data_IF_150243320775
#
_entry.id   IF_150243320775
#
_cell.length_a   1.000
_cell.length_b   1.000
_cell.length_c   1.000
_cell.angle_alpha   90.00
_cell.angle_beta   90.00
_cell.angle_gamma   90.00
#
_symmetry.space_group_name_H-M   'P 1'
#
loop_
_entity.id
_entity.type
_entity.pdbx_description
1 polymer ?
#
# COMPACT_ATOMS: atom_id res chain seq x y z
N UNK A 1 -14.43 -20.22 -66.40
CA UNK A 1 -15.15 -20.44 -65.06
C UNK A 1 -14.09 -20.24 -63.63
N UNK A 2 -13.53 -19.31 -63.57
CA UNK A 2 -14.56 -18.47 -62.31
C UNK A 2 -13.88 -19.13 -60.62
N UNK A 3 -13.58 -18.78 -59.75
CA UNK A 3 -13.51 -17.01 -59.37
C UNK A 3 -12.64 -17.05 -58.45
N UNK A 4 -11.85 -15.89 -58.11
CA UNK A 4 -11.71 -14.69 -57.37
C UNK A 4 -10.98 -15.38 -56.07
N UNK A 5 -10.16 -15.38 -55.45
CA UNK A 5 -9.72 -15.04 -54.25
C UNK A 5 -9.38 -13.36 -54.47
N UNK A 6 -10.49 -12.84 -53.62
CA UNK A 6 -10.29 -11.46 -53.28
C UNK A 6 -9.23 -11.18 -52.59
N UNK A 7 -8.05 -10.78 -52.95
CA UNK A 7 -6.45 -10.22 -51.95
C UNK A 7 -7.03 -9.42 -51.30
N UNK A 8 -7.13 -9.13 -49.86
CA UNK A 8 -7.37 -8.06 -49.27
C UNK A 8 -6.40 -6.59 -49.93
N UNK A 9 -5.44 -6.64 -50.17
CA UNK A 9 -4.79 -5.48 -50.76
C UNK A 9 -5.40 -5.04 -51.90
N UNK A 10 -6.08 -5.69 -52.84
CA UNK A 10 -7.28 -5.27 -53.78
C UNK A 10 -8.40 -4.38 -53.40
N UNK A 11 -8.57 -4.70 -51.95
CA UNK A 11 -10.07 -4.01 -51.08
C UNK A 11 -9.38 -2.34 -50.64
N UNK A 12 -8.17 -2.49 -50.20
CA UNK A 12 -7.06 -1.43 -49.85
C UNK A 12 -7.15 0.06 -50.98
N UNK A 13 -6.24 -0.73 -52.04
CA UNK A 13 -6.49 0.06 -53.07
C UNK A 13 -7.83 0.59 -53.95
N UNK A 14 -8.66 -0.20 -53.82
CA UNK A 14 -10.22 0.49 -54.33
C UNK A 14 -10.41 1.59 -53.10
N UNK A 15 -10.22 1.38 -51.73
CA UNK A 15 -10.70 2.69 -51.29
C UNK A 15 -9.68 4.03 -51.10
N UNK A 16 -8.77 4.07 -51.62
CA UNK A 16 -7.87 5.10 -51.43
C UNK A 16 -6.87 5.03 -52.55
N UNK A 17 -7.56 5.54 -53.82
CA UNK A 17 -6.53 5.88 -54.94
C UNK A 17 -5.35 7.10 -55.02
N UNK A 18 -4.08 6.49 -54.42
CA UNK A 18 -3.42 7.54 -54.40
C UNK A 18 -2.13 7.39 -53.18
N UNK A 19 -2.02 6.40 -52.95
CA UNK A 19 -0.88 5.41 -51.42
C UNK A 19 -0.23 5.01 -52.55
N UNK A 20 0.89 5.35 -52.75
CA UNK A 20 2.43 5.36 -52.56
C UNK A 20 2.86 4.15 -52.01
N UNK A 21 3.34 3.03 -51.83
CA UNK A 21 3.82 2.15 -50.71
C UNK A 21 5.40 1.99 -50.82
N UNK A 22 5.41 2.34 -49.77
CA UNK A 22 7.57 2.19 -50.17
C UNK A 22 7.65 0.83 -49.92
N UNK A 23 8.98 0.71 -49.93
CA UNK A 23 9.20 -0.92 -49.78
C UNK A 23 10.31 -1.46 -48.61
N UNK A 24 9.43 -0.93 -47.60
CA UNK A 24 10.06 -1.42 -46.09
C UNK A 24 9.22 -1.72 -45.16
N UNK A 25 9.24 -3.39 -44.42
CA UNK A 25 8.46 -3.46 -43.41
C UNK A 25 8.44 -3.12 -42.13
N UNK A 26 8.52 -2.24 -41.48
CA UNK A 26 8.89 -1.52 -39.83
C UNK A 26 8.13 -0.69 -39.16
N UNK A 27 7.33 -1.03 -38.25
CA UNK A 27 6.85 -0.28 -37.56
C UNK A 27 7.26 1.32 -37.07
N UNK A 28 8.54 1.70 -37.23
CA UNK A 28 9.21 2.69 -36.80
C UNK A 28 9.08 3.88 -37.93
N UNK A 29 8.02 3.81 -39.01
CA UNK A 29 8.82 4.88 -40.07
C UNK A 29 7.27 5.51 -39.89
N UNK A 30 6.27 4.96 -39.40
CA UNK A 30 4.71 5.58 -39.32
C UNK A 30 4.57 6.88 -38.23
N UNK A 31 5.54 7.24 -37.38
CA UNK A 31 5.28 8.59 -36.69
C UNK A 31 6.19 9.43 -37.15
N UNK A 32 6.34 10.09 -37.73
CA UNK A 32 6.83 11.32 -38.15
C UNK A 32 6.22 12.07 -39.68
N UNK A 33 5.35 12.46 -39.49
CA UNK A 33 4.18 13.47 -40.18
C UNK A 33 3.35 14.21 -39.27
N UNK A 34 4.09 15.69 -39.14
CA UNK A 34 3.13 16.50 -39.08
C UNK A 34 3.82 17.58 -37.30
N UNK A 35 5.11 18.16 -37.86
CA UNK A 35 5.13 19.33 -36.61
C UNK A 35 5.15 20.52 -36.84
N UNK A 36 4.33 21.14 -36.73
CA UNK A 36 4.75 23.08 -36.73
C UNK A 36 3.87 23.86 -35.40
N UNK A 37 4.41 24.95 -34.76
CA UNK A 37 4.04 25.51 -33.57
C UNK A 37 3.81 26.72 -33.82
N UNK A 38 3.51 27.51 -32.69
CA UNK A 38 3.60 28.79 -32.59
C UNK A 38 2.04 30.05 -32.07
N UNK A 39 2.09 31.27 -31.71
CA UNK A 39 2.37 31.60 -30.31
C UNK A 39 1.64 32.14 -29.22
N UNK A 40 2.59 32.83 -28.55
CA UNK A 40 2.46 33.49 -26.74
C UNK A 40 1.02 34.62 -26.79
N UNK A 41 0.52 35.05 -25.89
CA UNK A 41 0.81 36.14 -24.87
C UNK A 41 0.30 36.18 -23.78
N UNK A 42 0.74 37.69 -23.50
CA UNK A 42 1.21 37.91 -21.69
C UNK A 42 0.46 38.56 -20.61
N UNK A 43 0.60 38.74 -19.65
CA UNK A 43 -0.01 39.72 -18.52
C UNK A 43 -0.54 39.65 -17.11
N UNK A 44 0.04 40.18 -16.51
CA UNK A 44 -0.33 40.99 -15.12
C UNK A 44 -1.46 40.53 -13.60
N UNK A 45 -0.56 40.94 -12.81
CA UNK A 45 -0.74 40.76 -11.05
C UNK A 45 -1.72 41.36 -10.84
N UNK A 46 -2.55 40.98 -9.26
CA UNK A 46 -3.70 42.05 -8.81
C UNK A 46 -3.03 41.70 -7.47
N UNK A 47 -3.71 43.03 -6.80
CA UNK A 47 -2.44 43.58 -5.16
C UNK A 47 -3.18 43.29 -4.28
N UNK A 48 -2.32 43.17 -3.27
CA UNK A 48 -2.84 43.37 -1.74
C UNK A 48 -3.42 44.09 -1.13
N UNK A 49 -4.76 44.04 0.03
CA UNK A 49 -5.03 45.33 0.48
C UNK A 49 -4.76 44.82 2.56
N UNK A 50 -3.40 45.94 2.95
CA UNK A 50 -4.17 46.55 4.42
C UNK A 50 -4.18 45.57 5.39
N UNK A 51 -3.15 46.09 6.14
CA UNK A 51 -3.34 46.03 7.70
C UNK A 51 -4.27 46.89 8.71
N UNK A 52 -4.93 46.07 9.39
CA UNK A 52 -5.76 46.17 11.07
C UNK A 52 -5.17 45.64 11.94
N UNK A 53 -4.76 46.69 12.96
CA UNK A 53 -4.19 46.34 14.40
C UNK A 53 -5.08 46.51 15.90
N UNK A 54 -5.28 46.77 16.90
CA UNK A 54 -5.76 45.47 17.28
C UNK A 54 -6.76 46.21 18.53
N UNK A 55 -7.83 45.24 18.99
CA UNK A 55 -8.39 45.40 20.17
C UNK A 55 -8.87 44.34 20.82
N UNK A 56 -8.72 43.82 22.17
CA UNK A 56 -8.59 43.19 22.99
C UNK A 56 -10.76 42.43 23.46
N UNK A 57 -10.44 41.54 23.51
CA UNK A 57 -11.66 40.41 24.69
C UNK A 57 -10.94 38.99 24.59
N UNK A 58 -10.69 38.49 26.22
CA UNK A 58 -10.01 36.96 26.65
C UNK A 58 -11.57 36.35 26.71
N UNK A 59 -11.62 35.25 26.27
CA UNK A 59 -12.11 33.78 26.45
C UNK A 59 -13.03 33.01 25.70
N UNK A 60 -12.78 31.85 25.91
CA UNK A 60 -12.09 30.67 26.40
C UNK A 60 -12.35 29.99 24.61
N UNK A 61 -10.87 29.19 24.36
CA UNK A 61 -10.84 28.46 22.92
C UNK A 61 -11.06 27.02 23.02
N UNK A 62 -12.23 26.15 22.08
CA UNK A 62 -12.25 24.97 21.94
C UNK A 62 -10.90 24.82 20.75
N UNK A 63 -10.18 23.90 21.50
CA UNK A 63 -8.94 23.26 20.68
C UNK A 63 -9.88 22.81 18.83
N UNK A 64 -9.40 23.44 18.00
CA UNK A 64 -9.85 23.78 16.65
C UNK A 64 -8.27 23.42 15.88
N UNK A 65 -7.99 22.23 15.86
CA UNK A 65 -6.95 22.01 14.52
C UNK A 65 -7.60 22.56 13.36
N UNK A 66 -7.06 23.85 12.78
CA UNK A 66 -7.09 23.88 11.26
C UNK A 66 -6.86 23.16 10.33
N UNK A 67 -7.36 21.50 10.49
CA UNK A 67 -6.77 20.93 9.23
C UNK A 67 -7.15 21.76 7.60
N UNK A 68 -6.05 21.44 7.22
CA UNK A 68 -6.55 22.05 5.51
C UNK A 68 -8.27 21.67 5.07
N UNK A 69 -8.57 22.85 4.80
CA UNK A 69 -10.28 22.61 4.74
C UNK A 69 -10.37 21.47 3.16
N UNK A 70 -11.02 20.67 3.09
CA UNK A 70 -11.27 20.08 1.77
C UNK A 70 -12.36 20.84 1.34
N UNK A 71 -11.50 21.51 0.31
CA UNK A 71 -12.76 22.28 -0.61
C UNK A 71 -13.50 21.80 -1.07
N UNK A 72 -13.69 20.55 -1.30
CA UNK A 72 -14.26 19.09 -2.53
C UNK A 72 -15.69 19.57 -1.68
N UNK A 73 -16.60 19.68 -2.19
CA UNK A 73 -18.39 18.89 -2.36
C UNK A 73 -18.56 18.43 -1.22
N UNK A 74 -19.46 18.39 -0.28
CA UNK A 74 -19.59 17.69 1.19
C UNK A 74 -20.35 16.13 0.26
N UNK A 75 -20.66 15.68 -0.29
CA UNK A 75 -21.58 15.13 -0.98
C UNK A 75 -20.41 13.72 -1.55
N UNK A 76 -19.46 14.80 -2.14
CA UNK A 76 -18.19 13.66 -2.79
C UNK A 76 -17.28 12.98 -1.40
N UNK A 77 -17.18 14.53 -0.69
CA UNK A 77 -16.29 13.77 0.80
C UNK A 77 -16.89 12.44 1.18
N UNK A 78 -18.37 12.72 1.39
CA UNK A 78 -19.80 11.32 2.21
C UNK A 78 -19.45 10.05 1.33
N UNK A 79 -19.20 10.30 -0.15
CA UNK A 79 -19.15 9.25 -0.90
C UNK A 79 -18.15 8.55 -0.76
N UNK A 80 -16.99 8.91 -1.05
CA UNK A 80 -15.30 8.81 -0.87
C UNK A 80 -15.04 7.60 0.54
N UNK A 81 -15.91 8.82 1.77
CA UNK A 81 -15.65 7.82 3.04
C UNK A 81 -16.63 6.86 3.05
N UNK A 82 -17.60 6.37 2.19
CA UNK A 82 -18.66 5.82 2.29
C UNK A 82 -17.72 4.48 2.01
N UNK A 83 -17.43 4.52 0.68
CA UNK A 83 -16.28 4.03 -0.30
C UNK A 83 -15.44 2.94 0.35
N UNK A 84 -15.04 4.01 0.86
CA UNK A 84 -13.14 3.49 1.83
C UNK A 84 -14.07 2.82 3.02
N UNK A 85 -14.85 2.88 3.67
CA UNK A 85 -15.21 1.77 4.90
C UNK A 85 -15.93 0.90 4.55
N UNK A 86 -16.13 0.74 2.88
CA UNK A 86 -17.22 0.03 2.72
C UNK A 86 -16.25 -1.36 2.63
N UNK A 87 -15.25 -0.62 1.47
CA UNK A 87 -13.89 -1.56 1.19
C UNK A 87 -12.66 -2.51 2.53
N UNK A 88 -12.69 -1.52 3.72
CA UNK A 88 -12.36 -1.69 4.87
C UNK A 88 -13.12 -2.78 5.59
N UNK A 89 -14.39 -2.73 5.33
CA UNK A 89 -15.29 -3.91 6.24
C UNK A 89 -15.15 -5.00 5.18
N UNK A 90 -14.83 -5.16 4.30
CA UNK A 90 -14.81 -5.89 3.32
C UNK A 90 -14.53 -7.28 3.58
N UNK A 91 -14.96 -8.33 3.98
CA UNK A 91 -15.88 -9.01 3.72
C UNK A 91 -17.60 -8.80 4.33
N UNK A 92 -17.34 -8.32 5.07
CA UNK A 92 -18.45 -7.95 6.03
C UNK A 92 -19.76 -6.89 5.79
N UNK A 93 -20.89 -6.92 6.06
CA UNK A 93 -21.95 -6.07 5.73
C UNK A 93 -22.02 -5.33 7.03
N UNK A 94 -22.31 -3.90 6.63
CA UNK A 94 -22.53 -2.88 7.33
C UNK A 94 -24.24 -2.58 7.30
N UNK A 95 -24.62 -2.58 8.57
CA UNK A 95 -25.90 -1.46 8.81
C UNK A 95 -25.89 0.13 7.97
N UNK A 96 -26.95 0.38 8.31
CA UNK A 96 -26.82 2.04 8.11
C UNK A 96 -26.31 2.87 9.63
N UNK A 97 -26.40 2.15 10.61
CA UNK A 97 -26.22 2.05 12.17
C UNK A 97 -24.92 2.38 12.36
N UNK A 98 -24.26 1.16 11.88
CA UNK A 98 -23.27 1.09 11.64
C UNK A 98 -22.06 2.13 10.50
N UNK A 99 -22.86 2.33 9.45
CA UNK A 99 -22.44 3.68 8.88
C UNK A 99 -22.13 4.94 9.31
N UNK A 100 -23.28 5.23 10.58
CA UNK A 100 -23.70 6.53 10.68
C UNK A 100 -22.65 6.77 11.70
N UNK A 101 -22.23 5.64 12.82
CA UNK A 101 -21.39 5.53 13.85
C UNK A 101 -20.02 5.74 13.28
N UNK A 102 -19.36 5.07 12.43
CA UNK A 102 -18.09 4.96 11.85
C UNK A 102 -18.25 6.40 11.05
N UNK A 103 -18.55 6.67 10.03
CA UNK A 103 -18.29 8.01 9.49
C UNK A 103 -18.72 9.27 10.23
N UNK A 104 -19.42 9.22 11.31
CA UNK A 104 -19.60 10.02 12.67
C UNK A 104 -20.43 11.39 11.20
N UNK A 105 -21.53 10.74 10.38
CA UNK A 105 -22.51 11.60 9.60
C UNK A 105 -24.09 11.30 10.23
N UNK A 106 -24.41 12.05 10.91
CA UNK A 106 -25.89 11.94 11.42
C UNK A 106 -26.70 12.16 10.11
N UNK A 107 -26.57 12.29 8.87
CA UNK A 107 -27.48 12.60 7.81
C UNK A 107 -27.32 11.49 7.14
N UNK A 108 -28.78 10.74 8.15
CA UNK A 108 -28.93 9.35 7.30
C UNK A 108 -29.69 9.25 5.87
N UNK A 109 -30.24 10.70 5.03
CA UNK A 109 -30.65 10.93 3.98
C UNK A 109 -29.31 10.99 2.80
N UNK A 110 -28.82 11.79 3.32
CA UNK A 110 -27.28 11.94 2.79
C UNK A 110 -26.66 10.72 2.28
N UNK A 111 -26.54 9.66 3.41
CA UNK A 111 -25.60 8.44 3.16
C UNK A 111 -26.20 7.38 2.25
N UNK A 112 -27.71 7.83 2.50
CA UNK A 112 -28.68 6.71 1.49
C UNK A 112 -28.67 7.09 0.09
N UNK A 113 -28.32 8.64 -0.11
CA UNK A 113 -27.91 8.96 -1.67
C UNK A 113 -26.94 8.50 -2.21
N UNK A 114 -26.11 8.91 -1.60
CA UNK A 114 -24.58 8.18 -1.47
C UNK A 114 -24.08 6.88 -2.15
N UNK A 115 -24.76 6.34 -0.82
CA UNK A 115 -24.99 4.83 -1.26
C UNK A 115 -25.36 3.98 -2.67
N UNK A 116 -26.68 4.96 -3.04
CA UNK A 116 -27.67 4.38 -4.14
C UNK A 116 -26.45 4.96 -5.17
N UNK A 117 -25.75 6.15 -5.12
CA UNK A 117 -24.83 6.15 -6.10
C UNK A 117 -23.53 5.79 -6.40
N UNK A 118 -23.21 4.92 -5.11
CA UNK A 118 -22.04 3.45 -5.25
C UNK A 118 -22.34 2.60 -6.02
N UNK A 119 -24.01 2.09 -5.47
CA UNK A 119 -24.79 1.03 -6.18
C UNK A 119 -25.13 1.07 -7.87
N UNK A 120 -25.37 2.20 -8.41
CA UNK A 120 -25.33 2.71 -9.61
C UNK A 120 -24.18 2.68 -9.98
N UNK A 121 -23.31 3.02 -9.75
CA UNK A 121 -21.78 2.43 -10.12
C UNK A 121 -21.49 0.88 -10.16
N UNK A 122 -21.83 -0.07 -9.81
CA UNK A 122 -21.74 -1.50 -9.40
C UNK A 122 -20.48 -1.62 -8.26
N UNK A 123 -20.49 -0.80 -7.66
CA UNK A 123 -19.39 -0.87 -6.40
C UNK A 123 -19.64 -1.59 -4.96
N UNK A 124 -21.41 -1.37 -4.71
CA UNK A 124 -21.87 -1.67 -3.58
C UNK A 124 -23.38 -2.68 -3.93
N UNK A 125 -23.43 -3.60 -3.09
CA UNK A 125 -24.48 -4.35 -3.52
C UNK A 125 -25.40 -4.45 -1.97
N UNK A 126 -26.64 -4.58 -1.87
CA UNK A 126 -27.56 -4.09 -0.90
C UNK A 126 -28.23 -6.10 -0.62
N UNK A 127 -28.00 -5.41 0.77
CA UNK A 127 -27.61 -7.17 1.31
C UNK A 127 -29.39 -7.17 2.51
N UNK A 128 -30.27 -7.72 2.24
CA UNK A 128 -31.13 -8.10 3.67
C UNK A 128 -30.37 -8.47 4.59
N UNK A 129 -30.37 -8.01 5.82
CA UNK A 129 -29.95 -8.72 7.21
C UNK A 129 -30.41 -9.61 7.75
N UNK A 130 -30.24 -10.84 8.64
CA UNK A 130 -30.68 -11.59 8.81
C UNK A 130 -30.82 -11.45 10.39
N UNK A 131 -31.43 -12.37 11.47
CA UNK A 131 -31.48 -12.29 12.65
C UNK A 131 -32.50 -11.27 13.09
N UNK A 132 -31.69 -10.33 14.58
CA UNK A 132 -32.01 -8.99 15.44
C UNK A 132 -32.25 -8.11 14.18
N UNK A 133 -31.95 -8.14 13.28
CA UNK A 133 -31.80 -7.09 12.39
C UNK A 133 -33.13 -7.48 11.09
N UNK A 134 -33.50 -8.03 11.37
CA UNK A 134 -34.57 -8.92 10.23
C UNK A 134 -34.85 -7.77 9.81
N UNK A 135 -35.70 -7.48 8.28
CA UNK A 135 -36.51 -6.59 7.68
C UNK A 135 -35.48 -4.86 7.18
N UNK A 136 -34.22 -4.96 7.79
CA UNK A 136 -33.16 -3.90 7.44
C UNK A 136 -32.56 -4.55 6.40
N UNK A 137 -31.71 -3.48 5.50
CA UNK A 137 -30.73 -3.18 4.47
C UNK A 137 -29.27 -3.24 5.06
N UNK A 138 -28.84 -4.12 4.78
CA UNK A 138 -27.14 -3.82 5.22
C UNK A 138 -26.59 -3.47 3.97
N UNK A 139 -24.99 -3.19 3.71
CA UNK A 139 -24.17 -2.67 2.49
C UNK A 139 -23.32 -3.19 2.75
N UNK A 140 -22.57 -3.75 1.58
CA UNK A 140 -21.29 -4.33 1.20
C UNK A 140 -20.69 -4.27 0.17
N UNK A 141 -19.00 -3.89 0.18
CA UNK A 141 -18.78 -3.86 -1.43
C UNK A 141 -18.47 -5.21 -2.26
N UNK A 142 -19.44 -4.84 -3.54
CA UNK A 142 -19.60 -5.81 -4.17
C UNK A 142 -18.24 -5.97 -5.61
N UNK A 143 -17.56 -7.04 -5.72
CA UNK A 143 -16.29 -7.40 -6.29
C UNK A 143 -16.71 -8.31 -7.66
N UNK A 144 -15.81 -7.95 -8.59
CA UNK A 144 -15.98 -8.65 -9.56
C UNK A 144 -14.62 -9.27 -9.91
N UNK A 145 -15.05 -10.17 -9.54
CA UNK A 145 -13.98 -11.79 -9.48
C UNK A 145 -14.21 -11.66 -11.16
N UNK A 146 -14.12 -11.47 -12.06
CA UNK A 146 -14.03 -11.64 -13.39
C UNK A 146 -12.82 -13.38 -13.76
N UNK A 147 -13.53 -14.06 -14.25
CA UNK A 147 -12.41 -15.55 -15.21
C UNK A 147 -11.82 -15.88 -13.38
N UNK A 148 -12.69 -16.18 -12.38
CA UNK A 148 -12.11 -16.82 -11.25
C UNK A 148 -13.05 -17.39 -10.76
N UNK A 149 -12.90 -18.99 -10.26
CA UNK A 149 -13.39 -20.02 -9.46
C UNK A 149 -14.34 -19.13 -8.36
N UNK A 150 -14.81 -19.09 -7.61
CA UNK A 150 -15.82 -18.85 -6.26
C UNK A 150 -16.62 -20.07 -5.70
N UNK A 151 -15.91 -20.43 -4.82
CA UNK A 151 -16.43 -21.13 -3.76
C UNK A 151 -17.12 -20.93 -2.66
N UNK A 152 -18.58 -20.46 -2.53
CA UNK A 152 -18.63 -20.46 -1.04
C UNK A 152 -18.49 -21.25 -0.56
N UNK A 153 -18.53 -21.44 1.06
CA UNK A 153 -18.21 -22.53 2.34
C UNK A 153 -18.97 -22.19 3.06
N UNK A 154 -19.92 -23.25 3.23
CA UNK A 154 -20.91 -23.08 4.40
C UNK A 154 -19.68 -23.57 5.79
N UNK A 155 -19.26 -23.59 6.48
CA UNK A 155 -18.97 -24.16 7.83
C UNK A 155 -17.23 -24.22 7.82
N UNK A 156 -17.15 -24.40 8.63
CA UNK A 156 -15.38 -24.34 9.37
C UNK A 156 -14.50 -25.67 8.54
N UNK A 157 -15.54 -26.31 8.14
CA UNK A 157 -15.12 -28.13 7.83
C UNK A 157 -14.12 -28.48 6.31
N UNK A 158 -15.07 -27.46 5.59
CA UNK A 158 -15.14 -27.89 4.03
C UNK A 158 -13.56 -27.28 3.39
N UNK A 159 -12.56 -26.27 3.86
CA UNK A 159 -11.34 -26.12 3.69
C UNK A 159 -10.32 -26.83 3.78
N UNK A 160 -10.52 -27.83 4.81
CA UNK A 160 -9.41 -29.01 5.22
C UNK A 160 -9.25 -29.87 4.17
N UNK A 161 -10.59 -30.21 3.35
CA UNK A 161 -10.04 -31.43 2.36
C UNK A 161 -9.68 -31.27 1.36
N UNK A 162 -8.56 -30.04 0.90
CA UNK A 162 -7.59 -30.09 0.29
C UNK A 162 -6.46 -31.29 -0.23
N UNK A 163 -6.15 -31.32 -1.24
CA UNK A 163 -5.43 -32.14 -1.48
C UNK A 163 -3.72 -32.28 -1.01
N UNK A 164 -3.08 -32.75 -0.76
CA UNK A 164 -1.53 -32.29 0.39
C UNK A 164 -0.83 -31.66 -1.16
N UNK A 165 -0.51 -32.18 -1.72
CA UNK A 165 -0.19 -31.14 -3.37
C UNK A 165 -0.95 -29.79 -3.36
N UNK A 166 -2.50 -29.34 -3.14
CA UNK A 166 -2.83 -28.00 -3.21
C UNK A 166 -2.66 -27.34 -2.02
N UNK A 167 -1.89 -28.01 -0.61
CA UNK A 167 -1.99 -26.87 -0.03
C UNK A 167 -0.86 -26.40 -0.01
N UNK A 168 -1.18 -25.01 0.26
CA UNK A 168 -0.15 -23.77 0.51
C UNK A 168 0.37 -23.58 1.12
N UNK A 169 1.75 -23.29 0.87
CA UNK A 169 2.85 -23.04 1.90
C UNK A 169 3.21 -22.01 2.28
N UNK A 170 2.92 -20.88 1.30
CA UNK A 170 3.05 -19.21 1.65
C UNK A 170 1.83 -18.89 1.94
N UNK A 171 1.40 -17.92 2.89
CA UNK A 171 0.42 -17.03 3.16
C UNK A 171 0.96 -15.52 3.04
N UNK A 172 -0.36 -14.99 2.41
CA UNK A 172 0.04 -13.46 1.89
C UNK A 172 -1.12 -12.78 2.64
N UNK A 173 -0.81 -12.11 3.63
CA UNK A 173 -2.03 -11.34 4.04
C UNK A 173 -1.82 -10.09 4.08
N UNK A 174 -3.24 -9.18 3.64
CA UNK A 174 -2.87 -8.04 3.43
C UNK A 174 -4.15 -7.23 4.07
N UNK A 175 -3.70 -5.68 4.65
CA UNK A 175 -4.89 -4.93 5.30
C UNK A 175 -6.39 -4.29 4.34
N UNK A 176 -5.46 -3.69 3.21
CA UNK A 176 -6.30 -3.08 2.65
C UNK A 176 -7.05 -3.86 1.47
N UNK A 177 -8.40 -3.83 0.52
CA UNK A 177 -8.72 -4.29 -0.46
C UNK A 177 -8.07 -4.21 -2.02
N UNK A 178 -7.42 -2.86 -1.72
CA UNK A 178 -6.51 -2.26 -3.05
C UNK A 178 -5.26 -3.72 -2.99
N UNK A 179 -4.64 -3.74 -1.79
CA UNK A 179 -3.78 -4.42 -1.69
C UNK A 179 -3.79 -6.07 -1.96
N UNK A 180 -4.98 -6.72 -1.48
CA UNK A 180 -5.56 -8.00 -1.64
C UNK A 180 -5.88 -8.24 -3.16
N UNK A 181 -6.26 -7.02 -4.14
CA UNK A 181 -6.60 -6.66 -5.32
C UNK A 181 -5.32 -7.10 -6.03
N UNK A 182 -4.66 -6.23 -5.54
CA UNK A 182 -2.90 -6.12 -6.14
C UNK A 182 -2.34 -8.02 -6.30
N UNK A 183 -2.25 -8.29 -4.95
CA UNK A 183 -1.99 -9.84 -4.43
C UNK A 183 -2.41 -10.50 -5.71
N UNK A 184 -3.83 -10.35 -5.58
CA UNK A 184 -4.73 -11.44 -6.40
C UNK A 184 -4.70 -11.73 -7.68
N UNK A 185 -4.05 -10.50 -8.61
CA UNK A 185 -3.89 -10.37 -9.76
C UNK A 185 -2.78 -10.82 -10.51
N UNK A 186 -1.55 -11.18 -9.42
CA UNK A 186 -0.49 -12.04 -9.49
C UNK A 186 -0.45 -13.27 -9.42
N UNK A 187 -1.46 -13.81 -8.94
CA UNK A 187 -2.18 -15.34 -8.38
C UNK A 187 -2.61 -15.87 -9.62
N UNK A 188 -1.99 -17.08 -10.33
CA UNK A 188 -2.22 -17.67 -11.57
C UNK A 188 -3.10 -18.65 -10.91
N UNK A 189 -4.18 -19.47 -11.63
CA UNK A 189 -5.03 -20.58 -11.20
C UNK A 189 -5.58 -20.66 -9.98
N UNK A 190 -6.27 -19.52 -9.82
CA UNK A 190 -6.55 -19.25 -8.69
C UNK A 190 -8.30 -19.56 -8.04
N UNK A 191 -8.57 -19.88 -7.14
CA UNK A 191 -10.01 -20.05 -6.61
C UNK A 191 -10.30 -18.92 -5.50
N UNK A 192 -11.25 -18.44 -5.35
CA UNK A 192 -11.43 -17.51 -4.25
C UNK A 192 -12.71 -18.20 -3.41
N UNK A 193 -12.26 -18.52 -2.00
CA UNK A 193 -13.21 -19.40 -1.21
C UNK A 193 -14.09 -17.84 -0.28
N UNK A 194 -15.14 -18.03 -0.60
CA UNK A 194 -16.10 -16.94 0.17
C UNK A 194 -16.70 -17.58 1.66
N UNK A 195 -16.43 -17.48 2.60
CA UNK A 195 -17.44 -17.91 3.66
C UNK A 195 -18.07 -16.64 4.56
N UNK A 196 -19.37 -16.49 3.75
CA UNK A 196 -20.71 -15.76 4.69
C UNK A 196 -20.79 -16.40 6.17
N UNK A 197 -21.17 -15.27 7.27
CA UNK A 197 -21.70 -16.19 8.19
C UNK A 197 -23.27 -16.17 8.34
N UNK A 198 -23.76 -16.77 9.44
CA UNK A 198 -25.24 -16.86 9.13
C UNK A 198 -25.26 -15.93 10.42
N UNK A 199 -25.07 -16.25 11.71
CA UNK A 199 -25.01 -15.63 12.53
C UNK A 199 -24.24 -15.50 13.94
N UNK A 200 -23.53 -13.58 13.51
CA UNK A 200 -22.86 -12.85 14.44
C UNK A 200 -21.00 -13.16 14.24
N UNK A 201 -20.68 -13.26 13.59
CA UNK A 201 -19.44 -12.82 13.55
C UNK A 201 -18.61 -13.31 11.99
N UNK A 202 -17.56 -12.53 12.21
CA UNK A 202 -16.41 -12.49 10.84
C UNK A 202 -16.98 -13.55 9.66
N UNK A 203 -16.50 -13.09 8.81
CA UNK A 203 -16.77 -13.23 7.50
C UNK A 203 -15.29 -13.21 6.96
N UNK A 204 -14.91 -14.21 6.11
CA UNK A 204 -13.64 -14.12 5.51
C UNK A 204 -13.44 -14.84 4.14
N UNK A 205 -12.19 -14.44 3.27
CA UNK A 205 -12.00 -14.42 1.73
C UNK A 205 -10.90 -14.71 1.73
N UNK A 206 -10.49 -15.74 1.18
CA UNK A 206 -9.09 -16.64 1.03
C UNK A 206 -9.26 -17.08 -0.42
N UNK A 207 -8.21 -16.74 -0.90
CA UNK A 207 -8.03 -17.07 -2.84
C UNK A 207 -6.73 -18.00 -2.28
N UNK A 208 -6.94 -19.12 -3.01
CA UNK A 208 -5.56 -19.87 -3.37
C UNK A 208 -5.32 -20.14 -4.92
N UNK A 209 -4.08 -19.70 -5.02
CA UNK A 209 -3.37 -20.38 -6.23
C UNK A 209 -2.23 -20.47 -6.19
N UNK A 210 -1.30 -20.09 -7.47
CA UNK A 210 0.10 -20.32 -7.34
C UNK A 210 1.29 -18.65 -7.97
N UNK A 211 1.63 -18.73 -7.12
CA UNK A 211 2.92 -17.73 -7.81
C UNK A 211 3.95 -18.29 -8.13
N UNK A 212 4.59 -18.09 -9.79
CA UNK A 212 5.66 -19.19 -9.99
C UNK A 212 5.52 -20.59 -9.18
N UNK A 213 6.31 -21.53 -8.99
CA UNK A 213 6.43 -22.96 -8.91
C UNK A 213 5.55 -22.55 -6.85
N UNK A 214 5.37 -21.63 -6.56
CA UNK A 214 4.60 -21.55 -5.08
C UNK A 214 3.20 -22.05 -4.93
N UNK A 215 2.94 -23.09 -3.92
CA UNK A 215 1.07 -22.50 -4.12
C UNK A 215 1.17 -21.78 -2.51
N UNK A 216 0.12 -20.63 -3.38
CA UNK A 216 0.37 -19.26 -1.94
C UNK A 216 -1.30 -19.86 -1.57
N UNK A 217 -1.61 -18.69 -0.87
CA UNK A 217 -2.82 -18.50 -0.16
C UNK A 217 -3.17 -16.47 0.06
N UNK A 218 -3.66 -16.51 -0.07
CA UNK A 218 -3.99 -14.79 -0.02
C UNK A 218 -5.26 -14.28 0.92
N UNK A 219 -5.00 -13.43 2.12
CA UNK A 219 -6.35 -13.13 2.87
C UNK A 219 -6.40 -11.50 2.84
N UNK A 220 -7.24 -10.50 3.29
CA UNK A 220 -7.20 -9.67 3.30
C UNK A 220 -7.88 -9.20 4.92
N UNK A 221 -7.16 -9.02 6.13
CA UNK A 221 -7.97 -8.31 7.22
C UNK A 221 -9.13 -7.88 7.43
N UNK A 222 -10.16 -8.33 8.12
CA UNK A 222 -11.09 -7.23 7.88
C UNK A 222 -11.65 -6.39 9.35
N UNK A 223 -11.46 -4.80 8.48
CA UNK A 223 -11.69 -3.69 9.69
C UNK A 223 -12.99 -3.28 9.76
N UNK A 224 -13.38 -3.51 10.85
CA UNK A 224 -14.79 -2.84 11.37
C UNK A 224 -14.57 -2.23 12.39
N UNK A 225 -14.83 -0.93 12.41
CA UNK A 225 -15.14 -0.35 14.01
C UNK A 225 -13.61 -0.13 14.55
N UNK A 226 -14.03 0.22 15.77
CA UNK A 226 -13.15 0.86 17.03
C UNK A 226 -12.02 0.10 17.07
N UNK A 227 -10.70 0.34 17.17
CA UNK A 227 -9.30 -0.62 17.35
C UNK A 227 -9.71 -1.84 17.71
N UNK A 228 -10.24 -2.12 19.05
CA UNK A 228 -10.21 -3.21 19.64
C UNK A 228 -10.99 -4.20 19.25
N UNK A 229 -12.24 -4.47 18.18
CA UNK A 229 -12.82 -5.30 17.20
C UNK A 229 -11.94 -5.10 16.09
N UNK A 230 -11.21 -4.42 15.49
CA UNK A 230 -10.48 -4.71 14.17
C UNK A 230 -9.40 -5.69 14.79
N UNK A 231 -8.89 -5.35 16.19
CA UNK A 231 -7.38 -6.16 16.74
C UNK A 231 -7.92 -7.98 17.00
N UNK A 232 -9.27 -7.85 17.22
CA UNK A 232 -9.72 -9.22 17.78
C UNK A 232 -9.94 -10.40 16.62
N UNK A 233 -10.89 -9.38 15.44
CA UNK A 233 -11.02 -9.85 14.02
C UNK A 233 -10.05 -10.43 13.17
N UNK A 234 -8.61 -9.49 13.26
CA UNK A 234 -7.56 -9.63 12.52
C UNK A 234 -6.47 -11.12 12.88
N UNK A 235 -6.56 -10.85 14.39
CA UNK A 235 -5.63 -11.85 15.31
C UNK A 235 -6.44 -13.65 15.26
N UNK A 236 -7.82 -13.70 15.15
CA UNK A 236 -8.87 -14.62 14.88
C UNK A 236 -8.64 -15.22 13.12
N UNK A 237 -8.35 -14.23 12.51
CA UNK A 237 -8.61 -15.00 10.90
C UNK A 237 -7.11 -15.16 11.09
N UNK A 238 -6.17 -14.33 11.76
CA UNK A 238 -4.59 -15.36 11.45
C UNK A 238 -4.91 -16.88 12.24
N UNK A 239 -5.18 -16.48 13.02
CA UNK A 239 -5.16 -17.68 14.11
C UNK A 239 -5.94 -18.91 13.00
N UNK A 240 -6.86 -18.58 12.72
CA UNK A 240 -7.54 -19.62 11.33
C UNK A 240 -7.10 -20.01 10.43
N UNK A 241 -6.43 -18.85 9.77
CA UNK A 241 -6.06 -19.35 8.80
C UNK A 241 -4.73 -20.10 8.93
N UNK A 242 -3.82 -20.14 9.77
CA UNK A 242 -2.99 -21.05 10.10
C UNK A 242 -2.95 -22.05 10.71
N UNK A 243 -4.63 -22.67 11.27
CA UNK A 243 -4.84 -23.36 11.87
C UNK A 243 -5.73 -24.34 10.82
N UNK A 244 -6.14 -23.77 9.75
CA UNK A 244 -6.89 -24.55 8.64
C UNK A 244 -5.79 -24.62 7.80
N UNK A 245 -4.52 -24.14 7.60
CA UNK A 245 -3.38 -24.56 6.78
C UNK A 245 -1.85 -24.47 7.37
N UNK A 246 -2.30 -25.68 8.03
CA UNK A 246 -1.31 -26.26 8.75
C UNK A 246 0.24 -26.48 8.26
N UNK A 247 0.47 -26.35 6.57
CA UNK A 247 1.12 -26.69 5.52
C UNK A 247 1.94 -25.54 5.06
N UNK A 248 1.45 -24.11 5.66
CA UNK A 248 1.91 -22.82 5.75
C UNK A 248 3.25 -22.90 6.42
N UNK A 249 4.24 -22.44 5.86
CA UNK A 249 5.73 -22.61 6.14
C UNK A 249 6.06 -20.79 6.52
N UNK A 250 5.66 -20.12 5.75
CA UNK A 250 6.00 -18.56 5.14
C UNK A 250 4.55 -17.67 5.56
N UNK A 251 4.68 -16.49 6.15
CA UNK A 251 3.80 -15.16 5.91
C UNK A 251 4.23 -14.55 6.00
N UNK A 252 4.09 -13.69 4.52
CA UNK A 252 3.97 -12.06 4.46
C UNK A 252 2.95 -11.35 4.52
N UNK A 253 3.29 -10.12 5.02
CA UNK A 253 2.48 -9.16 6.04
C UNK A 253 3.15 -7.86 4.41
N UNK A 254 2.19 -7.73 3.70
CA UNK A 254 2.38 -6.61 2.49
C UNK A 254 1.10 -5.72 1.96
N UNK A 255 1.67 -4.53 2.60
CA UNK A 255 0.59 -3.54 2.34
C UNK A 255 1.52 -2.30 2.06
N UNK A 256 0.70 -1.38 2.05
CA UNK A 256 1.30 0.70 2.28
C UNK A 256 1.59 0.88 3.30
N UNK A 257 2.83 1.65 3.06
CA UNK A 257 2.89 2.52 4.23
C UNK A 257 3.94 3.75 4.15
N UNK A 258 3.82 4.67 5.23
CA UNK A 258 4.73 5.92 5.28
C UNK A 258 6.09 5.97 5.62
N UNK A 259 6.82 6.61 4.47
CA UNK A 259 8.37 6.85 4.40
C UNK A 259 8.66 7.19 5.74
N UNK A 260 9.69 7.25 6.15
CA UNK A 260 10.48 8.08 7.22
C UNK A 260 11.45 8.99 6.72
N UNK A 261 11.00 10.54 6.60
CA UNK A 261 11.92 11.20 5.19
C UNK A 261 13.56 11.69 5.67
N UNK A 262 14.20 10.97 5.16
CA UNK A 262 15.93 11.06 4.95
C UNK A 262 16.10 12.19 4.42
N UNK A 263 16.64 13.48 4.96
CA UNK A 263 16.60 14.37 4.37
C UNK A 263 17.88 14.35 3.52
N UNK A 264 18.87 14.05 4.52
CA UNK A 264 20.27 13.92 4.16
C UNK A 264 21.66 12.53 3.77
N UNK A 265 20.28 11.58 3.99
CA UNK A 265 20.82 10.07 3.62
C UNK A 265 20.13 9.96 2.81
N UNK A 266 20.57 9.78 1.66
CA UNK A 266 19.75 8.94 0.22
C UNK A 266 19.48 7.51 0.55
N UNK A 267 20.43 6.73 0.97
CA UNK A 267 20.36 5.09 0.92
C UNK A 267 19.30 5.07 1.99
N UNK A 268 18.42 5.96 2.92
CA UNK A 268 17.76 5.68 3.88
C UNK A 268 16.56 6.06 3.68
N UNK A 269 16.18 7.18 2.25
CA UNK A 269 15.23 7.77 2.16
C UNK A 269 14.51 7.09 0.81
N UNK A 270 13.10 6.68 1.47
CA UNK A 270 12.39 6.20 0.52
C UNK A 270 11.47 7.03 0.09
N UNK A 271 10.85 7.04 -1.74
CA UNK A 271 10.10 7.80 -2.16
C UNK A 271 8.35 7.49 -2.51
N UNK A 272 8.05 7.65 -2.75
CA UNK A 272 6.52 7.27 -3.42
C UNK A 272 6.16 6.16 -4.30
N UNK A 273 5.90 5.13 -4.08
CA UNK A 273 6.26 3.59 -4.90
C UNK A 273 7.31 3.34 -4.67
N UNK A 274 8.33 3.64 -3.96
CA UNK A 274 9.55 2.20 -3.31
C UNK A 274 9.08 1.42 -2.49
N UNK A 275 9.52 -0.26 -1.84
CA UNK A 275 9.48 -0.92 -1.56
C UNK A 275 10.22 -1.40 -0.56
N UNK A 276 9.45 -1.17 0.94
CA UNK A 276 10.50 -1.05 1.92
C UNK A 276 10.18 -2.91 2.13
N UNK A 277 11.70 -3.75 2.55
CA UNK A 277 11.77 -4.86 3.15
C UNK A 277 11.98 -4.90 4.74
N UNK A 278 10.85 -5.44 5.58
CA UNK A 278 11.31 -5.48 6.92
C UNK A 278 13.16 -6.67 7.19
N UNK A 279 13.67 -5.82 7.47
CA UNK A 279 15.25 -6.24 7.35
C UNK A 279 16.25 -5.68 9.13
N UNK A 280 17.06 -6.12 9.71
CA UNK A 280 17.77 -5.79 10.70
C UNK A 280 18.80 -4.85 10.25
N UNK A 281 18.36 -3.74 11.23
CA UNK A 281 19.34 -2.36 10.76
C UNK A 281 20.38 -2.39 10.40
N UNK A 282 21.33 -3.55 10.60
CA UNK A 282 22.42 -3.84 10.69
C UNK A 282 23.08 -4.21 9.32
N UNK A 283 21.34 -5.35 8.89
CA UNK A 283 21.68 -5.97 7.55
C UNK A 283 22.17 -5.22 6.06
N UNK A 284 22.00 -3.61 6.11
CA UNK A 284 22.05 -3.00 5.44
C UNK A 284 23.34 -2.03 5.64
N UNK A 285 23.98 -2.62 6.71
CA UNK A 285 25.12 -1.27 6.92
C UNK A 285 26.60 -2.41 6.38
N UNK A 286 26.77 -3.22 6.12
CA UNK A 286 27.35 -4.70 6.24
C UNK A 286 27.93 -4.70 4.97
N UNK A 287 26.56 -5.02 3.78
CA UNK A 287 26.92 -6.01 2.85
C UNK A 287 26.21 -4.95 1.35
N UNK A 288 25.64 -3.76 1.14
CA UNK A 288 25.02 -3.40 0.28
C UNK A 288 24.82 -2.02 0.04
N UNK A 289 26.68 -1.36 0.20
CA UNK A 289 27.09 0.01 -0.03
C UNK A 289 27.32 -0.28 -1.74
N UNK A 290 26.47 0.48 -2.42
CA UNK A 290 27.11 -0.17 -3.94
C UNK A 290 28.43 1.02 -4.32
N UNK A 291 28.92 1.45 -3.63
CA UNK A 291 30.40 2.01 -3.99
C UNK A 291 31.04 0.60 -3.48
N UNK A 292 31.23 -0.56 -4.16
CA UNK A 292 32.48 -1.74 -4.18
C UNK A 292 33.77 -0.67 -3.79
N UNK A 293 34.10 -0.54 -2.70
CA UNK A 293 35.48 -0.61 -2.43
C UNK A 293 35.91 -1.60 -1.26
N UNK A 294 36.25 -2.89 -1.75
CA UNK A 294 36.78 -3.53 -0.58
C UNK A 294 38.53 -2.92 -0.43
N UNK A 295 38.41 -2.09 0.02
CA UNK A 295 40.04 -1.34 0.15
C UNK A 295 39.72 -1.04 2.14
N UNK A 296 40.38 -2.39 2.55
CA UNK A 296 40.95 -2.83 4.45
C UNK A 296 42.01 -1.20 3.99
N UNK A 297 41.49 -0.03 3.92
CA UNK A 297 42.76 0.93 4.80
C UNK A 297 41.89 2.22 5.23
N UNK A 298 41.70 2.28 6.24
CA UNK A 298 41.16 3.31 6.61
C UNK A 298 40.98 3.79 8.44
N UNK A 299 42.08 4.14 9.04
CA UNK A 299 42.39 3.89 10.38
C UNK A 299 41.33 5.13 10.81
N UNK A 300 39.84 4.34 11.59
CA UNK A 300 39.15 5.27 12.05
C UNK A 300 38.67 4.57 13.30
N UNK A 301 38.89 4.84 14.44
CA UNK A 301 38.46 4.12 15.67
C UNK A 301 37.35 4.49 16.25
N UNK A 302 35.99 3.18 15.69
CA UNK A 302 35.13 3.35 16.42
C UNK A 302 34.16 1.71 16.16
N UNK A 303 33.75 1.30 17.23
CA UNK A 303 33.28 0.04 17.34
C UNK A 303 32.37 -0.94 16.22
N UNK A 304 32.59 -1.07 15.06
CA UNK A 304 31.54 -2.29 14.97
C UNK A 304 31.42 -2.89 13.62
N UNK A 305 33.08 -3.38 13.21
CA UNK A 305 32.96 -4.19 11.88
C UNK A 305 32.34 -5.62 12.04
N UNK A 306 31.24 -6.48 12.36
CA UNK A 306 30.56 -7.44 11.96
C UNK A 306 29.40 -7.52 11.37
N UNK A 307 29.21 -7.04 9.76
CA UNK A 307 28.13 -7.52 8.94
C UNK A 307 27.38 -8.83 9.16
N UNK A 308 26.26 -9.00 9.66
CA UNK A 308 25.84 -10.08 9.21
C UNK A 308 25.84 -11.52 8.32
N UNK A 309 26.24 -12.28 8.40
CA UNK A 309 26.69 -13.03 7.69
C UNK A 309 24.87 -14.29 7.33
N UNK A 310 25.03 -14.82 5.98
CA UNK A 310 23.69 -15.69 6.07
C UNK A 310 23.89 -16.91 7.31
N UNK A 311 22.88 -16.86 7.91
CA UNK A 311 22.89 -17.97 9.14
C UNK A 311 23.24 -17.33 10.64
N UNK A 312 23.55 -15.93 10.89
CA UNK A 312 23.67 -15.32 11.76
C UNK A 312 22.46 -15.08 12.45
N UNK A 313 22.22 -15.09 13.64
CA UNK A 313 20.59 -15.06 14.72
C UNK A 313 20.51 -13.33 15.19
N UNK A 314 20.38 -12.68 14.17
CA UNK A 314 20.14 -10.91 14.47
C UNK A 314 19.38 -10.84 15.27
N UNK A 315 19.43 -10.73 17.01
CA UNK A 315 18.23 -10.23 17.67
C UNK A 315 17.81 -8.62 17.44
N UNK A 316 18.65 -8.17 16.57
CA UNK A 316 18.35 -6.61 15.98
C UNK A 316 16.34 -6.74 15.61
N UNK A 317 15.71 -5.62 16.14
CA UNK A 317 14.35 -6.00 15.53
C UNK A 317 14.16 -5.58 13.85
N UNK A 318 13.11 -5.74 13.33
CA UNK A 318 12.70 -5.97 11.88
C UNK A 318 11.76 -5.15 12.03
N UNK A 319 11.03 -5.43 13.04
CA UNK A 319 9.66 -4.46 12.94
C UNK A 319 9.06 -4.63 14.68
N UNK A 320 9.29 -3.14 15.13
CA UNK A 320 8.46 -2.51 16.03
C UNK A 320 7.12 -2.08 16.32
N UNK A 321 6.15 -2.49 17.25
CA UNK A 321 5.25 -1.80 17.49
C UNK A 321 5.02 -1.27 19.05
N UNK A 322 4.51 0.11 19.07
CA UNK A 322 4.48 0.82 20.18
C UNK A 322 3.09 0.48 20.22
N UNK A 323 2.59 0.05 21.86
CA UNK A 323 1.38 -0.19 22.26
C UNK A 323 0.72 0.79 23.03
N UNK A 324 1.48 1.23 23.84
CA UNK A 324 0.79 2.43 24.51
C UNK A 324 2.31 3.28 25.04
N UNK A 325 2.04 4.42 25.14
CA UNK A 325 3.19 5.54 25.57
C UNK A 325 2.96 5.02 27.34
N UNK A 326 3.90 5.29 28.00
CA UNK A 326 3.81 5.76 29.60
C UNK A 326 4.09 6.86 29.39
N UNK A 327 3.47 7.14 30.44
CA UNK A 327 2.56 8.54 31.26
C UNK A 327 3.69 8.70 32.11
N UNK A 328 4.69 9.47 32.33
CA UNK A 328 5.45 10.29 33.44
C UNK A 328 4.02 10.60 34.71
N UNK A 329 3.33 9.76 35.49
CA UNK A 329 3.18 10.46 36.68
C UNK A 329 3.89 11.32 37.55
N UNK A 330 4.09 12.18 37.65
CA UNK A 330 4.67 13.08 38.88
C UNK A 330 5.73 14.04 38.17
N UNK A 331 5.43 15.34 37.99
CA UNK A 331 6.53 16.48 37.85
C UNK A 331 7.33 17.16 37.08
N UNK A 332 7.06 17.91 36.16
CA UNK A 332 8.09 18.70 34.92
C UNK A 332 7.47 18.10 33.77
N UNK A 333 6.87 19.14 32.82
CA UNK A 333 6.71 19.07 31.38
C UNK A 333 8.39 18.30 30.81
N UNK A 334 8.68 17.05 30.19
CA UNK A 334 9.65 16.57 29.76
C UNK A 334 9.47 16.67 28.69
N UNK A 335 11.03 17.19 27.85
CA UNK A 335 11.08 16.93 26.18
C UNK A 335 10.86 16.02 25.67
N UNK A 336 9.87 15.73 24.43
CA UNK A 336 9.85 14.70 23.66
C UNK A 336 10.74 13.77 23.32
N UNK A 337 11.83 13.64 23.74
CA UNK A 337 13.09 13.20 23.78
C UNK A 337 12.64 12.03 25.51
N UNK A 338 12.12 12.23 26.07
CA UNK A 338 12.09 11.49 27.20
C UNK A 338 10.58 10.61 27.49
N UNK A 339 10.12 10.66 26.42
CA UNK A 339 9.11 9.79 26.04
C UNK A 339 8.99 8.12 26.49
N UNK A 340 8.47 7.39 27.36
CA UNK A 340 8.77 5.90 27.75
C UNK A 340 7.55 5.18 27.08
N UNK A 341 8.16 4.28 26.12
CA UNK A 341 7.26 3.18 25.52
C UNK A 341 6.89 1.78 25.91
N UNK A 342 5.89 0.96 25.63
CA UNK A 342 5.66 0.12 25.51
C UNK A 342 5.69 -0.74 24.75
N UNK A 343 6.60 -1.66 23.85
CA UNK A 343 7.06 -2.37 22.89
C UNK A 343 7.28 -3.18 22.70
N UNK A 344 6.50 -3.86 21.69
CA UNK A 344 7.08 -5.29 21.18
C UNK A 344 8.03 -5.34 20.39
N UNK A 345 9.08 -5.93 20.17
CA UNK A 345 10.07 -5.85 18.94
C UNK A 345 10.12 -7.62 18.59
N UNK A 346 10.00 -7.19 17.31
CA UNK A 346 9.76 -8.46 16.57
C UNK A 346 11.28 -8.89 15.76
N UNK A 347 11.81 -9.62 15.92
CA UNK A 347 13.34 -10.01 15.53
C UNK A 347 13.24 -11.50 14.61
N UNK A 348 13.87 -11.67 13.13
CA UNK A 348 14.00 -12.78 12.68
C UNK A 348 14.73 -13.75 13.14
N UNK A 349 13.79 -15.02 13.10
CA UNK A 349 14.01 -16.05 13.42
C UNK A 349 14.53 -17.09 12.42
N UNK A 350 15.33 -16.72 11.27
CA UNK A 350 15.46 -17.86 9.87
C UNK A 350 15.28 -16.42 8.93
N UNK A 351 16.88 -16.44 8.53
CA UNK A 351 17.34 -15.86 7.63
C UNK A 351 17.29 -15.97 6.34
N UNK A 352 16.53 -17.11 5.87
CA UNK A 352 16.11 -17.53 4.72
C UNK A 352 15.41 -16.88 3.74
N UNK A 353 14.64 -15.98 4.41
CA UNK A 353 13.78 -14.91 3.42
C UNK A 353 14.90 -13.82 3.01
N UNK A 354 15.55 -13.17 4.08
CA UNK A 354 15.77 -12.59 3.19
C UNK A 354 17.57 -12.58 2.82
N UNK A 355 17.80 -13.82 2.83
CA UNK A 355 18.82 -14.31 1.71
C UNK A 355 18.58 -14.36 0.37
N UNK A 356 17.07 -14.59 0.55
CA UNK A 356 16.47 -14.57 -1.21
C UNK A 356 16.47 -13.22 -1.50
N UNK A 357 15.98 -12.54 -0.85
CA UNK A 357 15.76 -10.86 -1.01
C UNK A 357 17.22 -10.45 -1.63
N UNK A 358 18.48 -10.79 -1.19
CA UNK A 358 19.50 -10.64 -1.31
C UNK A 358 19.86 -11.21 -2.66
N UNK A 359 19.41 -12.48 -2.87
CA UNK A 359 19.84 -12.91 -4.37
C UNK A 359 18.73 -12.10 -5.32
N UNK A 360 17.92 -11.50 -4.96
CA UNK A 360 17.02 -10.86 -6.19
C UNK A 360 17.82 -9.50 -6.26
N UNK A 361 18.34 -8.84 -5.06
CA UNK A 361 18.64 -7.35 -5.21
C UNK A 361 20.40 -7.94 -5.96
N UNK A 362 20.83 -8.76 -5.64
CA UNK A 362 22.36 -9.16 -6.16
C UNK A 362 22.41 -9.27 -7.85
N UNK A 363 21.07 -9.99 -8.16
CA UNK A 363 20.69 -10.08 -9.79
C UNK A 363 20.97 -8.54 -10.09
N UNK A 364 19.83 -7.93 -9.38
CA UNK A 364 19.52 -6.36 -10.00
C UNK A 364 20.80 -5.98 -10.38
N UNK A 365 21.74 -6.14 -9.19
CA UNK A 365 23.00 -5.28 -9.04
C UNK A 365 23.73 -5.52 -10.22
N UNK A 366 24.01 -6.77 -10.85
CA UNK A 366 24.44 -7.34 -11.60
C UNK A 366 24.31 -6.76 -13.22
N UNK A 367 22.85 -6.41 -13.39
CA UNK A 367 22.02 -6.58 -14.89
C UNK A 367 20.93 -5.29 -14.24
N UNK A 368 20.95 -4.06 -13.79
CA UNK A 368 20.10 -3.11 -13.60
C UNK A 368 18.98 -3.31 -14.63
N UNK A 369 19.71 -3.03 -15.85
CA UNK A 369 18.66 -2.93 -17.56
C UNK A 369 17.68 -3.80 -17.56
N UNK A 370 17.96 -5.01 -16.27
CA UNK A 370 16.98 -6.28 -16.61
C UNK A 370 16.41 -6.54 -15.50
N UNK A 371 15.73 -5.45 -14.67
CA UNK A 371 14.83 -5.32 -13.94
C UNK A 371 13.98 -6.51 -13.66
N UNK A 372 13.99 -7.60 -12.89
CA UNK A 372 12.66 -8.16 -12.96
C UNK A 372 11.56 -8.13 -12.75
N UNK A 373 11.73 -7.07 -11.50
CA UNK A 373 9.90 -7.35 -10.70
C UNK A 373 9.62 -5.66 -11.75
N UNK A 374 10.15 -5.01 -12.10
CA UNK A 374 9.73 -4.10 -13.14
C UNK A 374 8.92 -4.56 -14.11
N UNK A 375 9.65 -6.04 -14.79
CA UNK A 375 8.22 -6.47 -15.97
C UNK A 375 7.23 -7.37 -15.09
N UNK A 376 7.64 -7.77 -14.04
CA UNK A 376 6.33 -8.40 -12.79
C UNK A 376 5.41 -7.29 -12.85
N UNK A 377 5.46 -6.19 -12.56
CA UNK A 377 4.71 -4.89 -12.32
C UNK A 377 4.08 -4.50 -13.08
N UNK A 378 4.94 -4.42 -14.54
CA UNK A 378 3.98 -3.52 -16.29
C UNK A 378 3.25 -5.08 -16.49
N UNK A 379 3.19 -6.44 -16.26
CA UNK A 379 2.28 -7.51 -16.77
C UNK A 379 1.29 -7.37 -15.52
N UNK A 380 1.86 -7.00 -14.64
CA UNK A 380 0.20 -7.34 -13.66
C UNK A 380 -0.64 -5.59 -13.87
N UNK A 381 0.11 -4.87 -14.50
CA UNK A 381 -0.70 -3.06 -14.50
C UNK A 381 -1.62 -3.37 -15.79
N UNK A 382 -1.00 -4.31 -16.86
CA UNK A 382 -1.84 -4.53 -17.77
C UNK A 382 -3.00 -5.67 -17.81
N UNK A 383 -3.06 -6.27 -16.93
CA UNK A 383 -4.36 -7.33 -16.25
C UNK A 383 -5.04 -6.60 -15.84
N UNK A 384 -4.88 -5.51 -14.77
CA UNK A 384 -5.80 -4.53 -14.31
C UNK A 384 -6.01 -2.93 -14.94
N UNK A 385 -5.45 -3.26 -16.17
CA UNK A 385 -6.36 -2.09 -17.13
C UNK A 385 -7.53 -2.21 -17.67
N UNK A 386 -8.51 -3.83 -17.53
CA UNK A 386 -9.57 -4.20 -17.67
C UNK A 386 -10.69 -3.90 -16.18
N UNK A 387 -10.17 -3.74 -15.67
CA UNK A 387 -10.69 -3.41 -14.32
C UNK A 387 -11.04 -1.82 -13.95
N UNK A 388 -11.39 -1.09 -14.31
CA UNK A 388 -11.93 0.31 -13.85
C UNK A 388 -11.78 0.68 -12.50
N UNK A 389 -11.49 0.08 -11.26
CA UNK A 389 -12.32 -0.03 -9.94
C UNK A 389 -11.16 0.64 -9.88
N UNK A 390 -9.75 0.20 -9.95
CA UNK A 390 -8.28 0.50 -8.81
C UNK A 390 -7.47 1.04 -9.58
N UNK A 391 -7.11 2.39 -9.40
CA UNK A 391 -5.86 3.28 -10.28
C UNK A 391 -4.65 2.62 -8.99
N UNK A 392 -3.50 1.82 -10.11
CA UNK A 392 -2.34 1.09 -9.17
C UNK A 392 -1.25 2.13 -9.95
N UNK A 393 -1.64 3.08 -10.72
CA UNK A 393 -0.28 3.99 -11.50
C UNK A 393 0.90 4.33 -10.15
N UNK A 394 1.51 4.38 -11.04
CA UNK A 394 2.68 5.56 -10.15
C UNK A 394 2.18 6.93 -9.73
N UNK A 395 2.14 7.47 -8.30
CA UNK A 395 2.10 8.90 -8.38
C UNK A 395 3.01 9.27 -9.20
N UNK A 396 2.71 10.36 -9.86
CA UNK A 396 3.45 11.69 -10.89
C UNK A 396 4.57 11.85 -9.76
N UNK A 397 5.97 12.37 -10.25
CA UNK A 397 7.16 13.04 -9.73
C UNK A 397 6.54 14.23 -8.69
N UNK A 398 5.69 15.16 -9.25
CA UNK A 398 5.30 16.36 -9.28
C UNK A 398 4.78 15.90 -7.48
N UNK A 399 3.63 15.02 -7.46
CA UNK A 399 3.16 15.13 -6.16
C UNK A 399 4.16 13.98 -5.40
N UNK A 400 5.20 13.65 -5.57
CA UNK A 400 6.32 13.03 -4.40
C UNK A 400 7.06 14.58 -4.12
N UNK A 401 7.22 14.08 -2.76
CA UNK A 401 7.39 15.82 -2.39
C UNK A 401 7.35 15.27 -1.06
N UNK A 402 8.33 15.87 -0.22
CA UNK A 402 8.90 15.62 1.21
C UNK A 402 7.87 17.03 1.93
N UNK A 403 7.29 16.69 2.60
CA UNK A 403 6.42 17.98 3.99
C UNK A 403 7.07 17.84 4.92
N UNK A 404 8.21 18.68 5.46
CA UNK A 404 8.81 19.10 6.86
C UNK A 404 8.39 20.16 7.17
N UNK A 405 7.53 20.12 8.44
CA UNK A 405 6.76 20.51 9.77
C UNK A 405 7.65 21.29 10.69
N UNK A 406 7.88 22.72 10.56
CA UNK A 406 9.03 23.44 11.64
C UNK A 406 8.39 23.43 12.69
N UNK A 407 7.08 24.47 12.29
CA UNK A 407 5.59 24.87 14.02
C UNK A 407 4.65 23.87 13.61
N UNK A 408 3.69 24.61 14.91
CA UNK A 408 2.24 24.10 14.45
C UNK A 408 1.77 25.14 13.60
N UNK A 409 1.61 25.02 11.99
CA UNK A 409 0.97 24.92 10.93
C UNK A 409 1.72 25.61 9.76
N UNK A 410 2.71 25.32 9.56
CA UNK A 410 3.84 25.92 8.74
C UNK A 410 4.65 24.49 8.23
N UNK A 411 4.08 24.19 7.19
CA UNK A 411 4.83 23.19 6.17
C UNK A 411 5.33 23.35 4.90
N UNK A 412 6.51 22.90 4.61
CA UNK A 412 7.26 23.16 3.46
C UNK A 412 7.42 21.99 2.53
N UNK A 413 7.51 22.36 1.55
CA UNK A 413 7.73 21.34 0.43
C UNK A 413 9.06 20.82 0.60
N UNK A 414 9.75 20.15 0.48
CA UNK A 414 11.36 19.80 0.28
C UNK A 414 11.62 18.69 -0.68
N UNK A 415 12.41 19.28 -1.23
CA UNK A 415 13.07 17.89 -2.79
C UNK A 415 13.23 16.78 -2.11
N UNK A 416 13.34 15.58 -2.45
CA UNK A 416 13.87 14.51 -2.33
C UNK A 416 15.23 14.70 -2.52
N UNK A 417 16.32 13.78 -1.53
CA UNK A 417 17.69 14.04 -1.39
C UNK A 417 18.22 13.76 -2.93
N UNK A 418 19.14 13.98 -3.66
CA UNK A 418 19.56 13.64 -5.26
C UNK A 418 20.23 12.35 -4.81
N UNK A 419 20.05 11.46 -6.18
CA UNK A 419 20.46 10.30 -6.46
C UNK A 419 21.81 10.36 -6.65
N UNK A 420 23.46 9.91 -5.79
CA UNK A 420 24.37 10.33 -6.01
C UNK A 420 24.59 9.49 -7.37
N UNK A 421 25.66 9.98 -8.08
CA UNK A 421 25.81 10.26 -9.48
C UNK A 421 26.32 8.17 -9.89
N UNK A 422 27.06 7.84 -9.27
CA UNK A 422 27.70 6.43 -8.74
C UNK A 422 26.78 5.95 -8.65
N UNK A 423 25.52 5.84 -8.28
CA UNK A 423 24.44 5.65 -7.77
C UNK A 423 23.11 5.33 -8.95
N UNK A 424 23.24 6.09 -9.80
CA UNK A 424 22.25 6.64 -10.94
C UNK A 424 21.71 4.99 -11.58
N UNK A 425 22.13 4.46 -11.89
CA UNK A 425 22.31 3.47 -12.86
C UNK A 425 20.83 2.10 -12.08
N UNK A 426 21.66 2.47 -10.62
CA UNK A 426 20.51 1.38 -9.92
C UNK A 426 19.30 1.40 -9.63
N UNK A 427 19.10 2.96 -9.72
CA UNK A 427 17.46 4.17 -9.81
C UNK A 427 17.20 4.35 -11.03
N UNK A 428 16.43 3.21 -12.19
CA UNK A 428 16.11 3.64 -12.92
C UNK A 428 14.85 4.53 -12.87
N UNK A 429 14.42 5.92 -13.49
CA UNK A 429 13.18 6.39 -13.30
C UNK A 429 12.10 5.64 -13.50
N UNK A 430 10.79 5.48 -12.73
CA UNK A 430 9.74 4.59 -12.54
C UNK A 430 10.03 3.27 -11.89
N UNK A 431 11.43 2.95 -11.74
CA UNK A 431 10.78 1.68 -11.25
C UNK A 431 11.05 1.81 -9.51
N UNK A 432 10.42 0.73 -8.98
CA UNK A 432 10.56 1.14 -7.41
C UNK A 432 11.76 0.65 -7.03
N UNK A 433 12.35 1.84 -5.94
CA UNK A 433 13.84 1.07 -5.53
C UNK A 433 13.27 0.08 -4.15
N UNK A 434 14.31 -1.11 -3.96
CA UNK A 434 13.68 -1.94 -2.39
C UNK A 434 15.04 -1.42 -1.70
N UNK A 435 14.33 -1.10 -0.43
CA UNK A 435 14.90 -1.03 0.67
C UNK A 435 15.26 -1.59 1.78
N UNK A 436 15.90 -1.81 2.33
CA UNK A 436 15.74 -2.96 3.63
C UNK A 436 15.63 -1.93 5.10
N UNK A 437 15.60 -2.09 5.83
CA UNK A 437 15.34 -1.50 7.36
C UNK A 437 13.99 -1.98 8.37
N UNK A 438 14.11 -1.27 9.35
CA UNK A 438 13.00 -1.86 10.60
C UNK A 438 11.96 -0.93 10.32
N UNK A 439 10.46 -1.28 10.36
CA UNK A 439 9.55 -1.05 10.16
C UNK A 439 9.32 -1.02 11.57
N UNK A 440 8.19 0.31 12.31
CA UNK A 440 7.35 1.00 12.94
C UNK A 440 6.01 0.53 12.87
N UNK A 441 5.41 0.78 13.75
CA UNK A 441 4.18 0.31 14.12
C UNK A 441 3.24 1.30 15.56
N UNK A 442 1.97 1.25 15.57
CA UNK A 442 1.24 2.01 16.91
C UNK A 442 0.72 3.07 16.62
N UNK A 443 -0.65 3.69 16.96
CA UNK A 443 -0.84 4.60 16.73
C UNK A 443 -0.82 5.50 17.86
N UNK A 444 -0.20 4.93 19.31
CA UNK A 444 0.18 6.24 20.03
C UNK A 444 1.34 7.18 19.59
N UNK A 445 1.61 6.95 18.77
CA UNK A 445 3.31 7.33 17.63
C UNK A 445 2.74 7.88 16.55
N UNK A 446 2.21 6.88 15.57
CA UNK A 446 1.80 7.41 14.34
C UNK A 446 0.92 8.83 14.10
N UNK A 447 -0.08 9.23 15.29
CA UNK A 447 -1.02 10.08 15.14
C UNK A 447 -0.95 11.47 15.52
N UNK A 448 0.62 11.91 15.97
CA UNK A 448 1.71 12.72 16.57
C UNK A 448 2.96 12.74 15.49
N UNK A 449 2.82 13.87 14.94
CA UNK A 449 3.97 14.17 13.59
C UNK A 449 5.65 13.62 14.86
N UNK A 450 5.54 14.43 15.37
CA UNK A 450 6.38 14.46 16.36
C UNK A 450 6.80 13.58 17.23
N UNK A 451 5.63 13.13 17.54
CA UNK A 451 5.86 11.28 18.02
C UNK A 451 6.71 10.73 17.57
N UNK A 452 5.77 10.74 16.12
CA UNK A 452 6.62 9.78 15.11
C UNK A 452 8.07 10.03 14.83
N UNK A 453 8.52 11.19 14.54
CA UNK A 453 9.74 11.20 14.07
C UNK A 453 10.61 11.02 15.06
N UNK A 454 10.26 11.19 16.47
CA UNK A 454 11.33 11.36 17.47
C UNK A 454 11.89 9.68 17.16
N UNK A 455 10.27 8.89 17.38
CA UNK A 455 10.20 7.40 17.64
C UNK A 455 11.29 6.61 16.41
N UNK A 456 10.62 7.45 15.08
CA UNK A 456 11.54 7.01 14.13
C UNK A 456 13.09 6.79 14.11
N UNK A 457 14.12 8.38 14.80
CA UNK A 457 14.95 8.48 15.22
C UNK A 457 15.35 7.37 16.14
N UNK A 458 14.77 7.39 17.36
CA UNK A 458 15.42 7.14 18.12
C UNK A 458 15.50 5.23 17.97
N UNK A 459 14.50 4.79 17.01
CA UNK A 459 14.62 3.54 16.72
C UNK A 459 15.33 2.88 15.31
N UNK A 460 15.59 3.99 14.63
CA UNK A 460 16.09 3.87 13.15
C UNK A 460 15.37 3.12 12.42
N UNK A 461 14.38 3.63 12.13
CA UNK A 461 13.24 3.03 11.45
C UNK A 461 12.99 3.82 9.89
N UNK A 462 12.62 2.83 9.01
CA UNK A 462 12.91 3.26 8.06
C UNK A 462 11.39 3.91 6.84
N UNK A 463 10.44 3.03 7.61
CA UNK A 463 9.01 3.38 7.44
C UNK A 463 8.10 2.48 8.58
N UNK A 464 6.84 3.63 8.44
CA UNK A 464 5.56 3.25 9.22
C UNK A 464 4.37 1.95 8.44
N UNK A 465 4.22 0.84 9.44
CA UNK A 465 3.19 0.80 8.74
C UNK A 465 1.93 1.33 8.77
N UNK A 466 1.11 1.34 7.76
CA UNK A 466 -0.22 1.57 7.99
C UNK A 466 -1.03 0.74 7.90
N UNK A 467 -1.56 0.59 9.36
CA UNK A 467 -2.87 -0.30 9.35
C UNK A 467 -2.57 -1.79 10.13
N UNK A 468 -1.31 -2.68 10.16
CA UNK A 468 -1.27 -3.56 11.35
C UNK A 468 -0.91 -3.43 12.50
N UNK A 469 -1.22 -2.79 13.05
CA UNK A 469 -1.40 -2.55 14.78
C UNK A 469 -2.12 -3.70 15.28
N UNK A 470 -3.45 -4.60 14.25
CA UNK A 470 -4.40 -5.06 14.68
C UNK A 470 -3.74 -6.72 14.91
N UNK A 471 -2.46 -7.05 13.94
CA UNK A 471 -1.99 -8.05 14.52
C UNK A 471 -0.87 -8.80 15.13
N UNK A 472 0.12 -7.69 15.63
CA UNK A 472 1.03 -7.57 16.27
C UNK A 472 0.81 -7.86 17.85
N UNK A 473 0.05 -9.18 17.77
CA UNK A 473 0.19 -9.30 19.47
C UNK A 473 1.52 -10.61 19.88
#
# INVERSE_FOLDING_TARGET
>A
MTGQEFSFWSYIQSKWPGLSIPDCPCPICLSTIFVRPLPTQSSSVPPQPASVSPHSDRQPHPFCILSEQDNRPAEQVVREALQMRLEEAYPNVLSMDDLVRILEVDDRNLLQFQLKALEERDLVQFVPLEGRYSGQIGFRRKIHLQNQEVKEVKGANHMQQVSTSEKPTIAIITNLLCEKLAVDAMIEQKTTFVRYKTEGGESNVYTIGNIGPHRVISTKLPMVGRELQAKISSGSITTRLLGAFQAVQHVFLVGVGGSVPHVYEFEKHSRLGDVVVSAPVKWCTGCRSPSGNHNNNGNGNHHSNNALKPGDICQDPVYIYCDRLIDSTDSEPQPAASLKYVLKKYAVRDTSLLSCVDRVLDRFESVPDRCEWSHILQTSMDRFAADEAVDFTRPSAETDKLKLKIDEGVTFDIKHPDIPEHLSRFYPPGVPAVRLGCIGSGRPITDNDQQRDYFAKEHQLLCFDAEYDQVSR
#
